data_IF_423343766771
#
_entry.id   IF_423343766771
#
_cell.length_a   1.000
_cell.length_b   1.000
_cell.length_c   1.000
_cell.angle_alpha   90.00
_cell.angle_beta   90.00
_cell.angle_gamma   90.00
#
_symmetry.space_group_name_H-M   'P 1'
#
loop_
_entity.id
_entity.type
_entity.pdbx_description
1 polymer ?
#
# COMPACT_ATOMS: atom_id res chain seq x y z
N UNK A 1 -41.92 -23.79 19.41
CA UNK A 1 -43.05 -24.91 18.41
C UNK A 1 -42.51 -24.93 17.09
N UNK A 2 -42.42 -25.59 16.24
CA UNK A 2 -43.02 -26.55 15.66
C UNK A 2 -41.83 -27.84 15.07
N UNK A 3 -41.22 -28.65 15.18
CA UNK A 3 -40.87 -29.49 15.01
C UNK A 3 -41.05 -30.16 13.43
N UNK A 4 -40.13 -30.61 12.87
CA UNK A 4 -40.54 -31.83 11.78
C UNK A 4 -39.36 -32.57 11.38
N UNK A 5 -39.30 -33.96 12.13
CA UNK A 5 -38.41 -34.94 11.53
C UNK A 5 -39.43 -35.73 10.58
N UNK A 6 -38.95 -36.24 9.48
CA UNK A 6 -39.19 -37.50 9.18
C UNK A 6 -37.49 -38.08 8.00
N UNK A 7 -37.02 -38.75 8.26
CA UNK A 7 -37.15 -40.58 8.53
C UNK A 7 -37.37 -41.27 7.06
N UNK A 8 -36.50 -41.97 6.57
CA UNK A 8 -36.15 -43.34 5.87
C UNK A 8 -35.05 -43.08 5.37
N UNK A 9 -34.29 -43.96 5.56
CA UNK A 9 -34.04 -45.71 5.26
C UNK A 9 -34.20 -46.14 3.86
N UNK A 10 -32.69 -47.27 3.64
CA UNK A 10 -33.27 -48.17 2.81
C UNK A 10 -32.34 -48.33 1.78
N UNK A 11 -31.32 -49.92 1.53
CA UNK A 11 -31.03 -49.92 0.52
C UNK A 11 -29.98 -50.59 0.41
N UNK A 12 -29.08 -51.55 0.73
CA UNK A 12 -28.09 -52.87 0.09
C UNK A 12 -28.60 -53.17 -0.98
N UNK A 13 -27.34 -53.66 -1.83
CA UNK A 13 -27.17 -54.43 -2.77
C UNK A 13 -25.47 -54.71 -3.47
N UNK A 14 -25.26 -55.84 -2.92
CA UNK A 14 -24.22 -56.21 -3.20
C UNK A 14 -24.38 -57.00 -4.44
N UNK A 15 -23.48 -57.13 -5.90
CA UNK A 15 -23.39 -58.19 -6.79
C UNK A 15 -21.83 -57.76 -7.08
N UNK A 16 -21.18 -59.24 -6.81
CA UNK A 16 -19.87 -59.35 -6.81
C UNK A 16 -19.80 -60.10 -8.42
N UNK A 17 -19.06 -59.89 -9.23
CA UNK A 17 -18.79 -60.44 -10.74
C UNK A 17 -17.04 -60.37 -10.80
N UNK A 18 -16.73 -61.58 -10.58
CA UNK A 18 -15.14 -62.00 -11.09
C UNK A 18 -15.23 -61.93 -12.32
N UNK A 19 -13.88 -61.58 -13.21
CA UNK A 19 -13.62 -61.96 -14.29
C UNK A 19 -12.54 -61.62 -15.05
N UNK A 20 -11.22 -62.45 -14.94
CA UNK A 20 -10.33 -62.16 -15.94
C UNK A 20 -9.17 -61.09 -16.42
N UNK A 21 -8.48 -61.15 -16.03
CA UNK A 21 -6.65 -60.65 -17.04
C UNK A 21 -7.08 -61.33 -17.52
N UNK A 22 -6.33 -60.33 -19.49
CA UNK A 22 -4.87 -60.80 -19.75
C UNK A 22 -4.64 -59.40 -20.26
N UNK A 23 -3.38 -59.87 -20.12
CA UNK A 23 -1.72 -59.76 -21.14
C UNK A 23 -1.61 -57.99 -21.18
N UNK A 24 -0.31 -58.14 -20.73
CA UNK A 24 0.53 -56.82 -20.74
C UNK A 24 0.52 -55.96 -22.36
N UNK A 25 0.19 -55.13 -22.60
CA UNK A 25 1.26 -54.29 -23.60
C UNK A 25 1.14 -52.89 -22.81
N UNK A 26 2.57 -53.10 -22.66
CA UNK A 26 3.59 -51.99 -22.86
C UNK A 26 3.19 -51.03 -23.78
N UNK A 27 2.64 -49.86 -23.53
CA UNK A 27 2.22 -48.38 -24.07
C UNK A 27 3.87 -47.74 -23.74
N UNK A 28 4.51 -47.28 -24.05
CA UNK A 28 5.55 -46.48 -23.90
C UNK A 28 4.79 -45.13 -23.79
N UNK A 29 4.72 -44.38 -22.67
CA UNK A 29 4.18 -43.09 -22.67
C UNK A 29 5.27 -42.52 -23.23
N UNK A 30 5.66 -41.17 -24.24
CA UNK A 30 6.60 -40.01 -24.39
C UNK A 30 6.30 -39.08 -23.16
N UNK A 31 7.71 -39.34 -22.51
CA UNK A 31 8.06 -38.36 -21.33
C UNK A 31 7.84 -37.38 -22.15
N UNK A 32 7.06 -36.24 -22.11
CA UNK A 32 7.23 -35.09 -22.50
C UNK A 32 7.75 -34.03 -21.18
N UNK A 33 8.83 -33.80 -21.10
CA UNK A 33 9.24 -33.27 -20.46
C UNK A 33 9.01 -32.01 -20.82
N UNK A 34 7.95 -31.46 -20.09
CA UNK A 34 7.69 -30.11 -19.61
C UNK A 34 8.38 -29.24 -18.56
N UNK A 35 9.58 -29.06 -19.32
CA UNK A 35 10.10 -28.04 -18.62
C UNK A 35 9.37 -26.65 -18.04
N UNK A 36 8.57 -26.86 -16.94
CA UNK A 36 7.96 -25.48 -16.54
C UNK A 36 8.99 -24.45 -16.20
N UNK A 37 9.00 -23.80 -17.09
CA UNK A 37 10.24 -22.17 -17.09
C UNK A 37 8.89 -21.84 -16.08
N UNK A 38 9.81 -21.98 -14.51
CA UNK A 38 9.48 -21.00 -13.79
C UNK A 38 9.86 -19.21 -14.26
N UNK A 39 8.89 -18.54 -14.94
CA UNK A 39 9.17 -17.10 -15.21
C UNK A 39 8.65 -16.58 -14.26
N UNK A 40 9.92 -15.79 -13.47
CA UNK A 40 10.28 -15.39 -12.40
C UNK A 40 9.30 -14.36 -12.89
N UNK A 41 8.30 -14.22 -12.48
CA UNK A 41 7.28 -13.02 -12.37
C UNK A 41 7.76 -11.60 -11.70
N UNK A 42 8.95 -11.26 -12.03
CA UNK A 42 8.86 -9.92 -11.18
C UNK A 42 7.74 -9.06 -10.73
N UNK A 43 6.88 -8.92 -9.80
CA UNK A 43 5.63 -7.67 -10.07
C UNK A 43 5.62 -6.81 -10.66
N UNK A 44 4.68 -7.07 -11.45
CA UNK A 44 4.63 -5.59 -12.72
C UNK A 44 4.70 -4.66 -11.87
N UNK A 45 5.52 -3.49 -11.70
CA UNK A 45 5.43 -2.08 -11.63
C UNK A 45 4.07 -1.57 -10.80
N UNK A 46 3.60 -1.18 -10.10
CA UNK A 46 2.14 -0.66 -10.73
C UNK A 46 2.31 0.53 -11.06
N UNK A 47 1.16 0.71 -12.29
CA UNK A 47 1.61 1.87 -12.57
C UNK A 47 0.72 3.27 -12.01
N UNK A 48 0.73 3.01 -11.21
CA UNK A 48 0.10 4.40 -10.25
C UNK A 48 1.45 4.57 -9.47
N UNK A 49 2.37 4.30 -9.35
CA UNK A 49 3.49 4.25 -9.13
C UNK A 49 4.74 4.96 -10.08
N UNK A 50 4.73 5.12 -11.21
CA UNK A 50 4.79 5.59 -12.24
C UNK A 50 4.55 6.86 -12.63
N UNK A 51 3.20 7.30 -12.16
CA UNK A 51 2.63 8.38 -12.46
C UNK A 51 2.55 9.31 -11.07
N UNK A 52 3.14 8.79 -9.89
CA UNK A 52 3.52 9.16 -8.79
C UNK A 52 4.96 9.87 -8.81
N UNK A 53 5.88 9.38 -9.26
CA UNK A 53 7.01 9.60 -9.67
C UNK A 53 7.08 10.47 -10.58
N UNK A 54 6.40 10.49 -11.93
CA UNK A 54 6.43 11.68 -12.62
C UNK A 54 5.76 12.90 -12.04
N UNK A 55 4.73 12.91 -11.67
CA UNK A 55 3.85 14.32 -10.43
C UNK A 55 5.06 14.51 -9.60
N UNK A 56 5.92 13.60 -8.94
CA UNK A 56 7.28 14.21 -7.76
C UNK A 56 8.40 14.85 -8.75
N UNK A 57 8.76 14.53 -10.01
CA UNK A 57 9.14 15.06 -10.79
C UNK A 57 9.37 16.83 -11.41
N UNK A 58 8.00 16.55 -11.44
CA UNK A 58 7.38 17.64 -12.24
C UNK A 58 7.15 19.07 -10.50
N UNK A 59 7.02 18.37 -9.61
CA UNK A 59 6.81 19.29 -9.02
C UNK A 59 8.05 19.79 -7.88
N UNK A 60 9.04 18.59 -8.54
CA UNK A 60 10.17 18.66 -7.86
C UNK A 60 11.55 18.96 -8.67
N UNK A 61 11.10 19.52 -9.43
CA UNK A 61 12.02 19.97 -10.87
C UNK A 61 13.63 20.64 -10.35
N UNK A 62 13.72 21.05 -9.45
CA UNK A 62 14.99 21.46 -8.74
C UNK A 62 15.84 19.99 -7.78
N UNK A 63 14.60 19.44 -7.42
CA UNK A 63 15.60 18.61 -6.75
C UNK A 63 16.52 17.22 -7.58
N UNK A 64 17.44 17.03 -7.78
CA UNK A 64 18.05 16.46 -8.49
C UNK A 64 18.17 14.85 -8.65
N UNK A 65 18.20 14.65 -7.34
CA UNK A 65 17.72 12.97 -6.83
C UNK A 65 16.64 13.06 -6.07
N UNK A 66 15.43 12.24 -5.96
CA UNK A 66 14.30 12.60 -4.93
C UNK A 66 14.61 10.94 -4.49
N UNK A 67 14.47 10.33 -3.08
CA UNK A 67 14.39 9.19 -2.43
C UNK A 67 12.99 9.02 -1.91
N UNK A 68 12.44 7.92 -1.96
CA UNK A 68 10.91 7.77 -1.23
C UNK A 68 10.38 6.64 -1.05
N UNK A 69 9.22 6.93 -0.43
CA UNK A 69 8.55 5.30 -0.28
C UNK A 69 7.09 5.55 -0.72
N UNK A 70 6.54 4.99 -0.76
CA UNK A 70 5.15 5.16 -1.23
C UNK A 70 4.27 3.56 -0.44
N UNK A 71 2.86 4.52 -0.11
CA UNK A 71 2.31 3.28 0.72
C UNK A 71 0.55 3.95 0.53
N UNK A 72 -0.41 2.93 -0.19
CA UNK A 72 -1.57 3.18 -0.60
C UNK A 72 -2.67 2.70 0.60
N UNK A 73 -3.35 3.08 0.90
CA UNK A 73 -4.50 3.21 1.45
C UNK A 73 -6.05 4.39 0.72
N UNK A 74 -7.37 3.66 0.89
CA UNK A 74 -8.42 4.71 0.44
C UNK A 74 -9.08 5.63 1.65
N UNK A 75 -8.51 6.64 1.68
CA UNK A 75 -8.84 7.29 3.00
C UNK A 75 -9.93 8.00 2.71
N UNK A 76 -10.61 8.39 1.79
CA UNK A 76 -12.16 8.63 1.99
C UNK A 76 -13.14 8.37 1.57
N UNK A 77 -12.87 6.46 1.60
CA UNK A 77 -14.13 5.52 1.20
C UNK A 77 -14.62 5.39 -0.33
N UNK A 78 -13.86 5.96 -1.34
CA UNK A 78 -14.69 6.12 -2.71
C UNK A 78 -14.01 4.88 -3.44
N UNK A 79 -13.30 4.01 -2.91
CA UNK A 79 -12.82 2.56 -3.58
C UNK A 79 -11.39 2.74 -4.05
N UNK A 80 -10.76 4.08 -4.62
CA UNK A 80 -8.92 4.03 -5.23
C UNK A 80 -8.60 4.35 -3.66
N UNK A 81 -7.11 4.16 -3.81
CA UNK A 81 -6.69 4.48 -2.77
C UNK A 81 -5.86 5.93 -3.31
N UNK A 82 -5.53 6.75 -2.16
CA UNK A 82 -4.92 7.61 -1.84
C UNK A 82 -3.21 7.19 -2.08
N UNK A 83 -2.41 8.10 -2.42
CA UNK A 83 -1.20 7.54 -2.17
C UNK A 83 -0.34 8.57 -1.32
N UNK A 84 0.31 7.54 0.14
CA UNK A 84 0.77 8.14 0.86
C UNK A 84 2.49 8.47 0.66
N UNK A 85 3.30 9.39 -0.11
CA UNK A 85 4.57 9.41 -0.09
C UNK A 85 5.47 10.15 0.74
N UNK A 86 6.50 9.58 1.50
CA UNK A 86 7.60 9.29 2.05
C UNK A 86 8.49 10.26 1.75
N UNK A 87 9.13 11.27 1.50
CA UNK A 87 10.54 11.90 0.57
C UNK A 87 11.66 12.00 1.60
N UNK A 88 12.83 11.00 1.49
CA UNK A 88 13.31 10.95 2.25
C UNK A 88 15.06 11.22 1.48
N UNK A 89 14.78 12.67 0.90
CA UNK A 89 16.63 12.85 0.77
C UNK A 89 16.66 13.98 1.39
N UNK A 90 18.02 14.31 1.23
CA UNK A 90 18.65 15.41 1.87
C UNK A 90 17.80 16.84 1.64
N UNK A 91 17.80 17.17 0.30
CA UNK A 91 16.73 18.01 -0.50
C UNK A 91 15.50 18.81 0.31
N UNK A 92 14.77 17.43 0.93
CA UNK A 92 13.09 17.73 1.99
C UNK A 92 13.73 17.69 3.24
N UNK A 93 14.50 16.46 3.97
CA UNK A 93 14.75 16.64 5.12
C UNK A 93 15.52 17.70 6.35
N UNK A 94 15.12 17.60 6.80
CA UNK A 94 15.84 18.41 8.05
C UNK A 94 15.70 17.97 9.34
N UNK A 95 16.64 18.59 10.85
CA UNK A 95 16.54 17.84 12.12
C UNK A 95 15.34 16.83 12.67
N UNK A 96 13.78 17.68 12.16
CA UNK A 96 12.82 17.27 13.04
C UNK A 96 12.16 16.18 11.95
N UNK A 97 12.18 15.81 10.81
CA UNK A 97 12.02 14.73 10.25
C UNK A 97 12.37 15.12 8.09
N UNK A 98 11.21 14.16 7.87
CA UNK A 98 11.03 14.51 6.22
C UNK A 98 9.77 14.46 5.86
N UNK A 99 9.54 15.10 4.78
CA UNK A 99 7.81 15.29 5.03
C UNK A 99 7.23 14.27 4.27
N UNK A 100 6.05 14.18 4.60
CA UNK A 100 5.17 13.43 3.85
C UNK A 100 4.10 13.85 2.87
N UNK A 101 3.63 13.59 1.37
CA UNK A 101 2.49 13.72 0.73
C UNK A 101 1.31 13.14 1.00
N UNK A 102 0.41 13.33 0.77
CA UNK A 102 -0.84 12.50 0.41
C UNK A 102 -1.58 12.84 -0.69
N UNK A 103 -1.64 12.44 -1.58
CA UNK A 103 -2.36 12.74 -2.80
C UNK A 103 -3.41 12.21 -2.89
N UNK A 104 -4.43 12.42 -3.82
CA UNK A 104 -5.57 11.96 -4.17
C UNK A 104 -5.61 12.17 -5.93
N UNK A 105 -6.83 10.73 -6.34
CA UNK A 105 -6.23 11.77 -7.64
C UNK A 105 -8.03 12.24 -7.87
N UNK A 106 -7.71 12.86 -9.15
CA UNK A 106 -8.30 13.78 -9.66
C UNK A 106 -8.59 13.93 -11.31
N UNK A 107 -9.36 12.90 -11.58
CA UNK A 107 -9.46 12.81 -13.16
C UNK A 107 -8.02 12.07 -13.11
N UNK A 108 -7.08 12.40 -14.46
CA UNK A 108 -6.16 11.76 -14.83
C UNK A 108 -5.04 12.47 -14.00
N UNK A 109 -5.58 13.12 -13.27
CA UNK A 109 -3.81 14.03 -12.48
C UNK A 109 -4.23 13.67 -10.85
N UNK A 110 -3.07 14.02 -9.90
CA UNK A 110 -2.72 14.14 -8.79
C UNK A 110 -2.78 15.18 -8.27
N UNK A 111 -3.51 15.16 -7.13
CA UNK A 111 -3.43 16.07 -6.24
C UNK A 111 -3.24 16.14 -4.31
N UNK A 112 -2.31 16.67 -4.09
CA UNK A 112 -2.31 16.92 -2.72
C UNK A 112 -3.08 17.26 -1.43
N UNK A 113 -3.59 16.65 -0.70
CA UNK A 113 -4.18 16.87 0.09
C UNK A 113 -3.95 16.92 1.75
N UNK A 114 -2.88 16.30 1.89
CA UNK A 114 -1.84 16.92 3.12
C UNK A 114 0.04 16.61 2.35
N UNK A 115 0.30 18.62 2.68
CA UNK A 115 2.05 18.62 3.06
C UNK A 115 2.45 18.52 4.32
N UNK A 116 2.47 17.10 4.84
CA UNK A 116 2.65 17.10 6.44
C UNK A 116 4.51 17.41 6.07
N UNK A 117 4.76 18.20 6.83
CA UNK A 117 6.16 18.37 7.10
C UNK A 117 7.18 17.84 7.58
N UNK A 118 7.25 17.91 8.99
CA UNK A 118 8.88 17.63 9.82
C UNK A 118 7.82 16.02 10.32
N UNK A 119 7.54 15.20 9.99
CA UNK A 119 7.20 13.43 9.54
C UNK A 119 8.29 12.33 9.57
N UNK A 120 8.48 11.37 10.52
CA UNK A 120 8.78 10.37 10.54
C UNK A 120 8.24 8.81 10.43
N UNK A 121 8.78 8.20 9.83
CA UNK A 121 8.10 6.95 9.69
C UNK A 121 8.10 6.01 11.26
N UNK A 122 6.59 5.17 11.41
CA UNK A 122 5.72 4.84 10.55
C UNK A 122 4.99 6.00 10.27
N UNK A 123 4.28 5.95 8.68
CA UNK A 123 3.20 6.33 8.61
C UNK A 123 2.10 5.72 8.50
N UNK A 124 1.04 5.58 9.57
CA UNK A 124 -0.22 5.37 9.72
C UNK A 124 -1.42 5.67 9.23
N UNK A 125 -2.60 4.59 9.45
CA UNK A 125 -3.53 4.31 8.63
C UNK A 125 -4.61 4.45 10.03
N UNK A 126 -5.73 4.98 10.67
CA UNK A 126 -6.28 4.81 11.84
C UNK A 126 -7.83 4.59 10.95
N UNK A 127 -8.17 3.74 12.25
CA UNK A 127 -10.02 3.71 11.71
C UNK A 127 -11.24 4.35 12.16
N UNK A 128 -10.51 5.67 13.11
CA UNK A 128 -11.20 6.76 12.95
C UNK A 128 -11.45 7.26 11.66
N UNK A 129 -12.10 8.56 11.29
CA UNK A 129 -12.30 9.33 10.36
C UNK A 129 -12.93 10.60 10.74
N UNK A 130 -12.81 11.59 9.92
CA UNK A 130 -12.46 12.91 10.13
C UNK A 130 -12.78 13.37 8.89
N UNK A 131 -14.35 14.38 8.97
CA UNK A 131 -14.57 15.15 7.42
C UNK A 131 -14.85 13.93 6.48
N UNK A 132 -15.19 12.46 6.70
CA UNK A 132 -15.41 11.63 5.39
C UNK A 132 -13.78 11.27 4.99
N UNK A 133 -12.72 11.28 5.97
CA UNK A 133 -11.17 11.03 5.50
C UNK A 133 -10.88 10.22 6.79
N UNK A 134 -9.77 9.17 6.60
CA UNK A 134 -9.73 8.52 7.70
C UNK A 134 -8.20 9.75 8.24
N UNK A 135 -8.07 9.54 9.69
CA UNK A 135 -7.11 10.03 10.52
C UNK A 135 -6.29 9.25 10.19
N UNK A 136 -5.01 10.15 10.32
CA UNK A 136 -3.64 9.48 10.19
C UNK A 136 -2.98 9.54 11.07
N UNK A 137 -1.77 8.71 11.41
CA UNK A 137 -0.64 9.27 12.66
C UNK A 137 0.46 8.89 11.71
N UNK A 138 1.79 9.52 12.35
CA UNK A 138 3.47 10.08 11.85
C UNK A 138 3.80 9.82 13.26
N UNK A 139 4.93 9.32 13.38
CA UNK A 139 6.17 9.93 14.45
C UNK A 139 6.41 10.92 14.26
N UNK A 140 6.99 11.80 15.41
CA UNK A 140 7.41 13.26 15.22
C UNK A 140 8.62 13.17 16.55
N UNK A 141 9.75 14.03 16.08
CA UNK A 141 10.63 14.32 16.86
C UNK A 141 12.34 15.21 16.30
N UNK A 142 12.76 15.15 17.26
CA UNK A 142 14.59 15.80 16.17
C UNK A 142 14.37 17.27 16.67
N UNK A 143 15.36 17.76 16.60
CA UNK A 143 15.62 19.38 16.30
C UNK A 143 15.60 19.82 17.73
N UNK A 144 15.49 18.57 18.82
CA UNK A 144 15.62 19.40 19.88
C UNK A 144 13.89 18.89 21.04
N UNK A 145 13.17 18.63 20.27
CA UNK A 145 12.31 18.20 20.68
C UNK A 145 11.68 16.78 21.24
N UNK A 146 10.84 16.16 21.87
CA UNK A 146 11.29 14.62 22.41
C UNK A 146 10.26 14.32 21.54
N UNK A 147 10.20 12.45 21.11
CA UNK A 147 9.90 11.58 20.34
C UNK A 147 8.39 11.58 20.38
N UNK A 148 7.32 11.57 19.76
CA UNK A 148 6.07 11.31 19.70
C UNK A 148 5.57 11.02 18.70
N UNK A 149 3.69 10.34 18.94
CA UNK A 149 3.53 10.13 17.67
C UNK A 149 2.22 11.60 17.25
N UNK A 150 1.93 11.86 15.98
CA UNK A 150 1.14 12.65 15.97
C UNK A 150 -0.20 12.64 15.06
N UNK A 151 -1.44 13.14 15.54
CA UNK A 151 -2.40 12.71 15.28
C UNK A 151 -2.93 13.83 14.39
N UNK A 152 -3.38 13.28 12.75
CA UNK A 152 -3.43 14.08 11.99
C UNK A 152 -5.00 13.86 10.91
N UNK A 153 -5.83 14.93 11.84
CA UNK A 153 -7.32 15.19 10.92
C UNK A 153 -7.62 15.51 9.81
N UNK A 154 -8.37 15.19 8.86
CA UNK A 154 -8.54 15.74 7.59
C UNK A 154 -9.86 16.74 8.35
N UNK A 155 -9.44 18.51 7.49
CA UNK A 155 -10.22 19.45 8.23
C UNK A 155 -11.45 19.95 7.06
N UNK A 156 -11.47 18.91 6.08
CA UNK A 156 -12.57 18.79 4.86
C UNK A 156 -11.82 19.61 3.26
N UNK A 157 -10.10 19.63 3.57
CA UNK A 157 -9.40 19.99 2.41
C UNK A 157 -8.12 19.95 2.40
N UNK A 158 -7.67 19.55 4.04
CA UNK A 158 -6.16 18.68 3.35
C UNK A 158 -6.05 18.11 5.05
N UNK A 159 -5.02 17.73 5.15
CA UNK A 159 -4.53 17.01 7.11
C UNK A 159 -3.68 18.59 7.16
N UNK A 160 -3.06 18.03 8.72
CA UNK A 160 -2.04 19.67 9.25
C UNK A 160 -1.01 19.10 8.63
N UNK A 161 -0.49 20.50 7.72
CA UNK A 161 0.92 20.56 7.43
C UNK A 161 2.16 20.35 8.49
N UNK A 162 1.88 20.61 9.41
CA UNK A 162 2.61 20.43 10.89
C UNK A 162 2.42 19.72 11.92
N UNK A 163 3.26 18.57 12.06
CA UNK A 163 2.10 17.11 12.88
C UNK A 163 2.79 17.65 14.23
N UNK A 164 3.86 18.80 14.61
CA UNK A 164 4.27 19.48 15.99
C UNK A 164 3.37 20.18 16.72
N UNK A 165 2.52 20.94 16.00
CA UNK A 165 1.78 22.32 16.33
C UNK A 165 0.29 21.57 16.00
N UNK A 166 -0.79 22.37 16.55
CA UNK A 166 -2.29 22.82 16.44
C UNK A 166 -2.52 22.75 15.03
N UNK A 167 -3.55 22.57 14.25
CA UNK A 167 -4.38 21.36 14.70
C UNK A 167 -4.09 19.91 14.62
N UNK A 168 -2.97 19.07 14.87
CA UNK A 168 -2.23 18.29 14.93
C UNK A 168 -2.14 17.82 16.41
N UNK A 169 -3.01 16.39 16.90
CA UNK A 169 -2.98 16.35 18.10
C UNK A 169 -1.73 15.34 18.85
N UNK A 170 -1.73 14.67 19.88
CA UNK A 170 -0.85 13.61 20.37
C UNK A 170 -1.89 12.57 20.03
N UNK A 171 -1.53 11.47 19.59
CA UNK A 171 -1.45 10.07 19.88
C UNK A 171 -1.45 9.31 20.42
N UNK A 172 -1.86 8.12 21.12
CA UNK A 172 -1.29 7.33 22.05
C UNK A 172 -0.80 5.71 21.40
N UNK A 173 -0.88 6.00 19.99
CA UNK A 173 -0.59 4.83 19.35
C UNK A 173 -0.99 4.76 17.93
N UNK A 174 -0.28 4.14 16.92
CA UNK A 174 -0.13 3.76 15.25
C UNK A 174 -1.69 2.91 15.24
N UNK A 175 -2.03 3.03 14.10
CA UNK A 175 -2.65 2.46 13.12
C UNK A 175 -2.36 1.43 12.54
N UNK A 176 -2.87 1.23 11.32
CA UNK A 176 -2.38 0.23 10.06
C UNK A 176 -1.35 0.79 9.64
N UNK A 177 -0.09 -0.12 9.93
CA UNK A 177 0.76 0.65 8.71
C UNK A 177 1.01 0.59 7.50
N UNK A 178 1.11 1.42 6.52
CA UNK A 178 1.36 2.05 5.50
C UNK A 178 2.82 2.14 4.67
N UNK A 179 3.50 3.20 5.82
CA UNK A 179 5.08 3.41 5.36
C UNK A 179 5.59 2.66 6.58
N UNK A 180 6.51 1.54 6.89
CA UNK A 180 7.18 1.27 8.23
C UNK A 180 8.32 1.85 7.89
N UNK A 181 8.97 1.92 8.76
CA UNK A 181 10.12 2.77 9.21
C UNK A 181 11.54 2.26 8.86
N UNK A 182 11.36 0.75 7.60
CA UNK A 182 12.14 -0.33 7.37
C UNK A 182 11.60 -0.04 5.66
N UNK A 183 10.90 1.32 5.26
CA UNK A 183 10.59 0.86 3.64
C UNK A 183 11.34 1.07 2.75
N UNK A 184 11.54 0.39 1.85
CA UNK A 184 12.10 0.37 0.95
C UNK A 184 12.14 1.64 -0.18
N UNK A 185 12.66 2.23 -0.16
CA UNK A 185 13.15 3.87 -1.00
C UNK A 185 13.58 3.62 -2.63
N UNK A 186 12.54 3.73 -3.48
CA UNK A 186 12.24 4.25 -4.30
C UNK A 186 13.24 5.30 -4.80
N UNK A 187 14.25 5.66 -6.01
CA UNK A 187 14.90 6.68 -6.51
C UNK A 187 14.50 7.10 -7.77
N UNK A 188 14.28 8.25 -7.36
CA UNK A 188 14.09 8.76 -8.63
C UNK A 188 15.11 10.22 -9.35
N UNK A 189 15.67 9.99 -10.31
CA UNK A 189 16.41 11.03 -10.61
C UNK A 189 15.65 12.41 -11.64
N UNK A 190 16.00 13.79 -11.68
CA UNK A 190 15.59 14.63 -12.48
C UNK A 190 14.91 14.25 -13.25
N UNK A 191 13.64 14.56 -14.08
CA UNK A 191 13.87 14.75 -15.69
C UNK A 191 15.11 15.37 -16.31
N UNK A 192 15.63 14.58 -17.25
CA UNK A 192 16.26 15.65 -18.23
C UNK A 192 15.92 16.48 -18.85
N UNK A 193 16.06 17.82 -18.91
CA UNK A 193 16.02 19.06 -19.82
C UNK A 193 15.95 18.50 -20.86
N UNK A 194 15.12 18.47 -21.59
CA UNK A 194 15.03 17.66 -23.21
C UNK A 194 15.51 19.01 -23.84
N UNK A 195 16.91 18.65 -23.98
CA UNK A 195 17.82 19.99 -24.81
C UNK A 195 17.01 20.23 -26.33
N UNK A 196 16.99 21.65 -26.17
CA UNK A 196 15.50 22.16 -27.40
C UNK A 196 17.01 22.78 -28.56
#
# INVERSE_FOLDING_TARGET
MRNWMIGVAGGAMLAACSGESPSEREVATPSTDVEQAVVDATPAADPRAEDIRRFLQQEYADAETMRYAIGWSDLNGDGNEEALVYLASPYFCGSGGCPTRVLTQAGAMWRSVGDISVSRTPVTVLGSETNGWKDLTVDVGGGGMPGGIALLKFDGRSYPSNPTVAPAESAEGHGTVIIPEDAEMVVAEALEASGG
#
